data_IF_477580432795
#
_entry.id   IF_477580432795
#
_cell.length_a   1.000
_cell.length_b   1.000
_cell.length_c   1.000
_cell.angle_alpha   90.00
_cell.angle_beta   90.00
_cell.angle_gamma   90.00
#
_symmetry.space_group_name_H-M   'P 1'
#
loop_
_entity.id
_entity.type
_entity.pdbx_description
1 polymer ?
#
# COMPACT_ATOMS: atom_id res chain seq x y z
N UNK A 1 16.40 -17.79 23.24
CA UNK A 1 16.73 -16.68 22.24
C UNK A 1 15.69 -15.31 22.45
N UNK A 2 14.49 -15.78 22.13
CA UNK A 2 13.88 -14.50 22.05
C UNK A 2 13.28 -13.41 22.93
N UNK A 3 13.04 -14.23 24.47
CA UNK A 3 12.74 -13.26 25.66
C UNK A 3 13.78 -12.54 25.39
N UNK A 4 15.23 -12.52 25.79
CA UNK A 4 16.18 -11.54 25.61
C UNK A 4 16.17 -10.99 24.83
N UNK A 5 15.75 -10.69 23.28
CA UNK A 5 15.51 -9.62 22.02
C UNK A 5 14.31 -9.05 22.35
N UNK A 6 13.11 -9.25 22.93
CA UNK A 6 11.95 -8.73 22.88
C UNK A 6 11.92 -7.61 24.33
N UNK A 7 12.80 -8.10 25.26
CA UNK A 7 13.45 -7.41 26.61
C UNK A 7 14.18 -6.02 26.05
N UNK A 8 15.03 -6.64 24.89
CA UNK A 8 16.09 -5.01 24.58
C UNK A 8 15.52 -4.22 24.07
N UNK A 9 14.44 -4.65 22.79
CA UNK A 9 13.90 -3.77 22.10
C UNK A 9 13.04 -2.70 23.00
N UNK A 10 12.35 -3.13 23.88
CA UNK A 10 11.91 -2.49 25.06
C UNK A 10 12.42 -1.52 25.67
N UNK A 11 13.65 -1.80 26.25
CA UNK A 11 14.56 -1.16 27.12
C UNK A 11 15.10 0.24 26.43
N UNK A 12 15.35 -0.31 24.83
CA UNK A 12 16.01 1.31 24.34
C UNK A 12 14.21 1.76 23.67
N UNK A 13 13.46 1.66 23.86
CA UNK A 13 12.67 2.49 23.80
C UNK A 13 12.12 2.86 24.99
N UNK A 14 12.48 2.82 26.34
CA UNK A 14 12.07 3.33 27.64
C UNK A 14 13.24 3.84 28.11
N UNK A 15 14.79 3.79 27.63
CA UNK A 15 15.80 4.42 28.18
C UNK A 15 16.20 5.66 27.38
N UNK A 16 15.53 6.09 26.75
CA UNK A 16 15.81 7.94 25.88
C UNK A 16 16.16 7.51 24.26
N UNK A 17 16.17 6.26 23.43
CA UNK A 17 16.55 6.62 22.29
C UNK A 17 15.45 7.06 21.34
N UNK A 18 14.01 7.16 22.02
CA UNK A 18 13.14 8.07 21.54
C UNK A 18 13.39 9.88 22.14
N UNK A 19 14.01 10.03 22.69
CA UNK A 19 14.42 11.53 23.06
C UNK A 19 15.71 12.62 22.03
N UNK A 20 16.32 11.33 21.00
CA UNK A 20 16.92 11.77 20.37
C UNK A 20 16.16 12.28 18.89
N UNK A 21 15.11 11.59 18.48
CA UNK A 21 14.61 12.19 17.44
C UNK A 21 13.76 13.36 17.43
N UNK A 22 13.20 14.07 19.09
CA UNK A 22 12.63 15.10 19.11
C UNK A 22 13.26 16.31 19.65
N UNK A 23 14.53 16.40 19.58
CA UNK A 23 14.66 17.86 20.03
C UNK A 23 15.18 18.66 18.68
N UNK A 24 14.39 18.97 17.69
CA UNK A 24 14.37 19.60 16.42
C UNK A 24 12.98 20.25 15.97
N UNK A 25 12.12 20.29 17.03
CA UNK A 25 10.98 20.30 16.86
C UNK A 25 9.92 20.79 18.14
N UNK A 26 10.58 22.47 18.77
CA UNK A 26 9.84 23.23 19.48
C UNK A 26 9.44 24.36 19.05
N UNK A 27 8.81 24.84 18.19
CA UNK A 27 8.36 26.20 17.81
C UNK A 27 7.24 25.66 17.09
N UNK A 28 5.82 26.39 17.99
CA UNK A 28 4.51 26.11 17.40
C UNK A 28 3.34 25.90 16.46
N UNK A 29 3.86 25.46 15.25
CA UNK A 29 3.00 25.44 14.30
C UNK A 29 2.04 23.96 14.48
N UNK A 30 1.00 23.89 13.78
CA UNK A 30 0.10 22.64 13.56
C UNK A 30 0.46 22.31 12.90
N UNK A 31 1.32 21.22 12.31
CA UNK A 31 1.51 20.67 11.11
C UNK A 31 0.28 19.51 11.08
N UNK A 32 0.06 20.13 9.99
CA UNK A 32 -1.24 18.54 8.82
C UNK A 32 -0.18 18.04 8.27
N UNK A 33 -0.40 16.87 9.01
CA UNK A 33 0.70 15.67 8.76
C UNK A 33 0.34 15.51 7.52
N UNK A 34 1.18 15.43 6.77
CA UNK A 34 0.71 14.97 4.47
C UNK A 34 0.16 13.29 4.68
N UNK A 35 -1.00 13.77 3.74
CA UNK A 35 -2.19 12.23 3.47
C UNK A 35 -0.92 10.64 3.48
N UNK A 36 0.28 10.83 2.71
CA UNK A 36 1.03 9.46 2.86
C UNK A 36 1.34 9.26 3.98
N UNK A 37 2.09 10.27 4.70
CA UNK A 37 2.50 10.67 6.40
C UNK A 37 1.47 10.04 7.06
N UNK A 38 -0.09 10.18 7.02
CA UNK A 38 -1.24 9.71 7.87
C UNK A 38 -1.75 8.38 7.36
N UNK A 39 -1.62 7.90 5.97
CA UNK A 39 -1.58 6.19 5.90
C UNK A 39 -0.22 5.32 6.88
N UNK A 40 0.72 6.06 6.51
CA UNK A 40 1.96 5.03 7.25
C UNK A 40 1.74 5.09 8.42
N UNK A 41 1.15 6.44 9.00
CA UNK A 41 0.85 6.97 10.79
C UNK A 41 -0.06 5.93 11.00
N UNK A 42 -1.15 5.57 10.15
CA UNK A 42 -2.14 4.88 10.66
C UNK A 42 -1.87 3.47 10.76
N UNK A 43 -1.30 3.31 9.91
CA UNK A 43 -0.69 1.45 9.65
C UNK A 43 0.37 1.51 10.59
N UNK A 44 1.51 2.47 11.37
CA UNK A 44 1.99 2.37 12.58
C UNK A 44 1.09 2.55 14.13
N UNK A 45 -0.10 2.87 13.93
CA UNK A 45 -1.15 2.99 14.94
C UNK A 45 -1.78 1.64 14.83
N UNK A 46 -1.98 1.12 13.96
CA UNK A 46 -2.83 -0.09 13.78
C UNK A 46 -2.28 -1.66 14.02
N UNK A 47 -1.00 -1.55 13.41
CA UNK A 47 0.04 -2.46 13.97
C UNK A 47 0.74 -2.59 15.57
N UNK A 48 0.49 -1.09 16.33
CA UNK A 48 0.93 -0.67 17.28
C UNK A 48 -0.23 -1.00 18.17
N UNK A 49 -1.79 -1.57 17.35
CA UNK A 49 -2.85 -1.53 18.25
C UNK A 49 -2.97 -3.27 18.47
N UNK A 50 -2.63 -3.63 16.95
CA UNK A 50 -2.67 -5.29 16.64
C UNK A 50 -1.43 -5.66 17.72
N UNK A 51 -0.39 -5.25 17.51
CA UNK A 51 0.53 -5.82 18.83
C UNK A 51 0.10 -5.78 20.30
N UNK A 52 -0.67 -4.71 20.52
CA UNK A 52 -1.10 -4.58 21.83
C UNK A 52 -2.31 -5.57 22.02
N UNK A 53 -3.25 -5.72 21.27
CA UNK A 53 -4.36 -6.23 21.42
C UNK A 53 -3.42 -7.89 21.29
N UNK A 54 -2.72 -8.21 20.64
CA UNK A 54 -1.88 -9.67 20.30
C UNK A 54 -1.32 -9.93 22.06
N UNK A 55 -0.63 -9.28 22.67
CA UNK A 55 -0.14 -8.86 24.17
C UNK A 55 -1.33 -8.78 25.10
N UNK A 56 -2.50 -8.31 24.85
CA UNK A 56 -3.60 -8.31 25.95
C UNK A 56 -4.48 -9.65 25.64
N UNK A 57 -4.49 -10.50 24.27
CA UNK A 57 -4.97 -11.23 23.68
C UNK A 57 -4.04 -12.93 24.06
N UNK A 58 -3.03 -12.51 24.80
CA UNK A 58 -2.68 -13.76 25.43
C UNK A 58 -2.44 -13.78 26.80
N UNK A 59 -2.66 -12.24 27.70
CA UNK A 59 -2.54 -12.14 28.98
C UNK A 59 -4.62 -12.59 29.19
N UNK A 60 -4.90 -12.34 27.94
CA UNK A 60 -6.70 -12.80 28.18
C UNK A 60 -6.77 -14.28 28.07
N UNK A 61 -6.23 -14.92 27.30
CA UNK A 61 -6.24 -16.30 27.07
C UNK A 61 -5.69 -17.03 27.85
N UNK A 62 -4.95 -16.35 29.05
CA UNK A 62 -4.21 -16.80 30.48
C UNK A 62 -5.59 -16.70 31.28
N UNK A 63 -6.13 -15.93 31.10
CA UNK A 63 -7.48 -15.20 32.34
C UNK A 63 -8.40 -16.06 31.93
N UNK A 64 -8.78 -16.56 30.28
CA UNK A 64 -10.33 -17.17 29.79
C UNK A 64 -10.13 -18.71 29.82
N UNK A 65 -9.37 -19.22 30.92
CA UNK A 65 -9.46 -20.43 30.90
C UNK A 65 -10.18 -21.19 32.19
N UNK A 66 -11.04 -19.68 32.77
CA UNK A 66 -11.88 -20.22 33.78
C UNK A 66 -13.29 -19.76 33.83
N UNK A 67 -13.67 -19.13 32.41
CA UNK A 67 -15.32 -18.87 32.49
C UNK A 67 -15.88 -19.38 30.81
N UNK A 68 -17.19 -20.10 31.14
CA UNK A 68 -18.31 -20.41 30.15
C UNK A 68 -18.75 -19.42 29.38
N UNK A 69 -19.70 -19.36 28.63
CA UNK A 69 -20.72 -18.35 28.21
C UNK A 69 -21.67 -18.48 28.13
N UNK A 70 -22.54 -17.40 27.87
CA UNK A 70 -24.81 -17.51 27.57
C UNK A 70 -24.17 -16.68 26.81
N UNK A 71 -25.37 -16.52 25.73
CA UNK A 71 -25.55 -15.70 24.63
C UNK A 71 -26.82 -14.52 24.60
N UNK A 72 -26.92 -13.56 23.77
CA UNK A 72 -27.91 -13.36 22.93
C UNK A 72 -27.61 -12.13 22.45
N UNK A 73 -28.78 -12.27 20.77
CA UNK A 73 -28.71 -11.56 20.19
C UNK A 73 -29.33 -10.50 20.38
N UNK A 74 -29.23 -8.95 19.31
CA UNK A 74 -30.40 -8.35 18.36
C UNK A 74 -30.33 -7.47 17.27
N UNK A 75 -31.28 -7.82 16.53
CA UNK A 75 -31.19 -7.15 15.09
C UNK A 75 -31.56 -5.23 14.89
N UNK A 76 -30.60 -5.33 13.37
CA UNK A 76 -31.80 -4.06 12.58
C UNK A 76 -31.59 -2.55 12.54
N UNK A 77 -31.63 -1.55 11.59
CA UNK A 77 -31.90 -1.96 10.12
C UNK A 77 -31.41 -0.78 9.73
N UNK A 78 -30.76 -0.45 8.87
CA UNK A 78 -30.81 0.02 7.41
C UNK A 78 -31.64 1.86 6.96
N UNK A 79 -30.83 2.30 6.00
CA UNK A 79 -31.46 3.20 4.74
C UNK A 79 -30.41 3.74 4.33
N UNK A 80 -29.96 4.07 3.28
CA UNK A 80 -30.06 4.24 1.92
C UNK A 80 -30.00 5.82 1.45
N UNK A 81 -29.95 6.40 0.08
CA UNK A 81 -29.44 7.63 -0.92
C UNK A 81 -28.64 7.66 -1.87
N UNK A 82 -28.98 7.79 -2.63
CA UNK A 82 -28.82 7.95 -4.01
C UNK A 82 -27.90 9.47 -4.49
N UNK A 83 -26.92 8.99 -5.99
CA UNK A 83 -26.88 10.77 -6.85
C UNK A 83 -25.72 10.69 -7.60
N UNK A 84 -25.66 9.81 -8.57
CA UNK A 84 -25.02 10.57 -10.17
C UNK A 84 -24.04 12.32 -10.05
N UNK A 85 -23.31 11.63 -11.05
CA UNK A 85 -22.66 12.10 -12.44
C UNK A 85 -21.70 13.30 -12.77
N UNK A 86 -20.89 12.90 -13.60
CA UNK A 86 -20.01 14.09 -14.37
C UNK A 86 -18.80 14.53 -14.11
N UNK A 87 -17.57 14.68 -14.35
CA UNK A 87 -16.93 14.47 -15.69
C UNK A 87 -16.03 15.85 -16.03
N UNK A 88 -14.96 15.36 -16.81
CA UNK A 88 -13.90 16.58 -17.08
C UNK A 88 -12.48 16.15 -17.07
N UNK A 89 -11.65 16.67 -17.67
CA UNK A 89 -9.84 16.45 -17.98
C UNK A 89 -9.66 17.80 -17.67
N UNK A 90 -8.42 17.47 -17.32
CA UNK A 90 -6.82 17.81 -17.72
C UNK A 90 -5.58 17.26 -16.80
N UNK A 91 -4.31 17.65 -17.78
CA UNK A 91 -3.28 17.68 -17.96
C UNK A 91 -2.49 18.43 -16.72
N UNK A 92 -1.24 18.10 -16.04
CA UNK A 92 -0.39 18.66 -15.25
C UNK A 92 -0.01 20.14 -14.46
N UNK A 93 0.11 19.32 -13.36
CA UNK A 93 0.23 20.43 -12.28
C UNK A 93 1.03 19.91 -10.94
N UNK A 94 2.35 20.49 -10.46
CA UNK A 94 2.48 20.28 -9.06
C UNK A 94 2.04 20.42 -8.07
N UNK A 95 2.02 19.71 -7.63
CA UNK A 95 0.19 19.63 -6.53
C UNK A 95 1.32 19.62 -4.85
N UNK A 96 0.64 20.49 -4.15
CA UNK A 96 0.18 20.83 -2.30
C UNK A 96 -0.77 20.07 -1.62
N UNK A 97 0.11 19.30 -0.47
CA UNK A 97 -0.48 18.80 0.32
C UNK A 97 -2.09 19.15 1.13
N UNK A 98 -2.65 17.75 0.86
CA UNK A 98 -4.17 17.48 1.08
C UNK A 98 -4.82 17.23 -0.35
N UNK A 99 -4.66 17.83 -0.99
CA UNK A 99 -4.97 17.43 -2.44
C UNK A 99 -4.26 15.97 -3.11
N UNK A 100 -3.08 16.17 -3.14
CA UNK A 100 -2.62 15.38 -4.03
C UNK A 100 -2.61 13.87 -4.42
N UNK A 101 -2.67 13.40 -2.72
CA UNK A 101 -2.87 11.99 -3.19
C UNK A 101 -3.99 11.23 -3.54
N UNK A 102 -5.32 12.14 -3.45
CA UNK A 102 -6.85 11.64 -4.17
C UNK A 102 -6.75 12.25 -5.61
N UNK A 103 -6.28 13.14 -5.37
CA UNK A 103 -5.31 13.67 -7.14
C UNK A 103 -4.75 12.36 -8.19
N UNK A 104 -3.58 12.33 -7.69
CA UNK A 104 -3.01 10.80 -7.67
C UNK A 104 -3.46 10.09 -7.98
N UNK A 105 -4.18 8.89 -7.48
CA UNK A 105 -4.74 8.17 -7.42
C UNK A 105 -5.94 7.68 -8.66
N UNK A 106 -6.45 9.31 -8.64
CA UNK A 106 -7.66 9.47 -9.40
C UNK A 106 -6.72 10.03 -11.24
N UNK A 107 -5.87 10.23 -11.19
CA UNK A 107 -5.19 10.68 -12.90
C UNK A 107 -4.73 9.22 -12.66
N UNK A 108 -4.03 8.71 -11.83
CA UNK A 108 -2.79 7.32 -12.02
C UNK A 108 -3.67 6.68 -12.30
N UNK A 109 -5.22 6.21 -11.90
CA UNK A 109 -6.23 5.04 -12.58
C UNK A 109 -6.67 5.32 -14.13
N UNK A 110 -6.77 6.88 -13.86
CA UNK A 110 -7.55 6.72 -15.61
C UNK A 110 -6.33 6.72 -17.22
N UNK A 111 -5.19 7.21 -16.25
CA UNK A 111 -3.96 7.28 -16.94
C UNK A 111 -4.00 5.76 -18.08
N UNK A 112 -3.41 4.87 -16.45
CA UNK A 112 -3.23 3.68 -16.53
C UNK A 112 -4.42 2.55 -17.15
N UNK A 113 -5.73 3.13 -17.50
CA UNK A 113 -6.44 2.49 -18.07
C UNK A 113 -5.98 2.74 -19.23
N UNK A 114 -6.34 4.20 -19.58
CA UNK A 114 -6.23 4.79 -21.07
C UNK A 114 -4.80 4.81 -21.92
N UNK A 115 -3.97 4.10 -20.91
CA UNK A 115 -2.88 3.32 -21.56
C UNK A 115 -2.82 1.98 -22.31
N UNK A 116 -3.49 1.11 -21.14
CA UNK A 116 -3.87 -0.28 -21.71
C UNK A 116 -4.82 -0.43 -22.92
N UNK A 117 -6.04 0.64 -23.24
CA UNK A 117 -6.51 0.61 -23.91
C UNK A 117 -5.70 0.84 -25.39
N UNK A 118 -4.45 1.54 -25.11
CA UNK A 118 -3.86 1.41 -26.96
C UNK A 118 -3.69 3.16 -27.06
N UNK A 119 -4.01 3.56 -25.48
CA UNK A 119 -3.58 5.37 -25.80
C UNK A 119 -2.41 5.70 -25.14
N UNK A 120 -1.19 5.34 -25.38
CA UNK A 120 -0.02 5.24 -24.20
C UNK A 120 0.09 7.23 -24.58
N UNK A 121 0.28 7.43 -23.43
CA UNK A 121 1.51 8.98 -24.01
C UNK A 121 2.60 8.82 -24.91
N UNK A 122 3.35 9.34 -25.25
CA UNK A 122 4.05 9.14 -26.43
C UNK A 122 5.52 9.10 -25.31
N UNK A 123 6.77 8.25 -25.80
CA UNK A 123 8.19 7.54 -24.71
C UNK A 123 7.77 7.49 -23.11
N UNK A 124 6.42 6.84 -22.79
CA UNK A 124 6.19 6.71 -21.72
C UNK A 124 6.04 5.47 -21.39
N UNK A 125 6.08 4.97 -20.16
CA UNK A 125 6.17 3.62 -20.17
C UNK A 125 4.89 4.05 -18.70
N UNK A 126 4.35 2.88 -18.72
CA UNK A 126 3.64 2.42 -17.50
C UNK A 126 4.06 1.62 -16.44
N UNK A 127 4.27 1.54 -15.08
CA UNK A 127 4.47 1.20 -13.86
C UNK A 127 3.41 1.04 -13.13
N UNK A 128 2.94 -0.70 -12.96
CA UNK A 128 2.08 -1.23 -12.29
C UNK A 128 2.94 -0.98 -10.47
N UNK A 129 2.22 -0.32 -9.46
CA UNK A 129 2.83 -1.14 -8.28
C UNK A 129 2.01 -1.94 -7.73
N UNK A 130 1.98 -3.50 -7.17
CA UNK A 130 1.20 -4.32 -6.82
C UNK A 130 1.63 -4.92 -5.73
N UNK A 131 0.99 -4.89 -4.53
CA UNK A 131 0.69 -5.61 -3.19
C UNK A 131 -0.22 -7.15 -3.94
N UNK A 132 -0.19 -8.64 -2.47
CA UNK A 132 -0.21 -9.54 -2.75
C UNK A 132 -1.73 -9.65 -2.82
N UNK A 133 -1.97 -10.64 -3.18
CA UNK A 133 -3.16 -11.25 -3.19
C UNK A 133 -3.92 -11.66 -2.13
N UNK A 134 -3.52 -11.94 -1.27
CA UNK A 134 -4.23 -11.26 0.35
C UNK A 134 -4.56 -9.70 0.86
N UNK A 135 -4.39 -9.21 0.07
CA UNK A 135 -4.68 -7.45 0.18
C UNK A 135 -4.92 -7.57 1.21
N UNK A 136 -4.14 -7.70 2.43
CA UNK A 136 -4.43 -6.54 3.97
C UNK A 136 -3.88 -5.25 3.57
N UNK A 137 -3.80 -4.63 5.09
CA UNK A 137 -3.77 -3.58 5.03
C UNK A 137 -2.23 -2.90 4.42
N UNK A 138 -1.00 -4.40 4.80
CA UNK A 138 -0.04 -3.63 4.54
C UNK A 138 0.61 -3.48 3.02
N UNK A 139 0.15 -4.91 2.46
CA UNK A 139 -0.19 -5.16 0.57
C UNK A 139 -0.61 -3.54 -0.08
N UNK A 140 -1.87 -3.19 0.66
CA UNK A 140 -2.18 -2.06 -0.03
C UNK A 140 -1.49 -0.56 0.42
N UNK A 141 -0.96 -0.33 1.30
CA UNK A 141 -0.42 0.54 1.48
C UNK A 141 0.74 0.52 1.34
N UNK A 142 1.54 -0.20 1.19
CA UNK A 142 3.15 -0.20 0.60
C UNK A 142 2.86 -0.05 -0.87
N UNK A 143 1.60 -0.79 -1.38
CA UNK A 143 1.79 -0.30 -3.32
C UNK A 143 1.12 0.88 -2.95
N UNK A 144 0.13 1.62 -2.52
CA UNK A 144 -0.02 3.36 -2.71
C UNK A 144 0.80 3.90 -2.60
N UNK A 145 1.95 3.41 -1.29
CA UNK A 145 2.84 4.42 -0.77
C UNK A 145 3.98 4.97 -1.74
N UNK A 146 4.66 3.32 -2.04
CA UNK A 146 5.73 3.32 -2.74
C UNK A 146 5.82 4.04 -4.38
N UNK A 147 3.94 3.86 -4.89
CA UNK A 147 3.60 4.48 -6.32
C UNK A 147 3.29 5.87 -5.95
N UNK A 148 3.26 6.34 -5.11
CA UNK A 148 2.97 8.05 -4.91
C UNK A 148 4.00 8.58 -4.76
N UNK A 149 5.40 7.73 -4.05
CA UNK A 149 6.82 8.10 -3.87
C UNK A 149 7.08 8.27 -5.40
N UNK A 150 7.16 7.13 -6.22
CA UNK A 150 7.64 6.79 -7.30
C UNK A 150 7.40 8.37 -8.28
N UNK A 151 6.00 8.47 -8.10
CA UNK A 151 5.43 9.77 -8.91
C UNK A 151 5.72 11.12 -8.58
N UNK A 152 6.24 10.97 -7.49
CA UNK A 152 6.99 12.24 -7.05
C UNK A 152 8.04 12.56 -7.51
N UNK A 153 8.53 11.85 -8.02
CA UNK A 153 10.32 11.25 -8.54
C UNK A 153 11.25 10.62 -7.34
N UNK A 154 11.08 10.86 -6.45
CA UNK A 154 11.68 9.78 -5.41
C UNK A 154 12.44 8.46 -5.65
N UNK A 155 11.96 7.79 -6.78
CA UNK A 155 12.57 6.63 -7.15
C UNK A 155 12.82 6.77 -9.05
N UNK A 156 13.60 7.57 -9.33
CA UNK A 156 13.74 7.61 -10.90
C UNK A 156 14.60 6.67 -11.37
N UNK A 157 14.47 5.45 -11.07
CA UNK A 157 15.34 3.61 -11.13
C UNK A 157 13.52 3.22 -11.61
N UNK A 158 12.42 3.45 -10.60
CA UNK A 158 11.27 2.89 -11.44
C UNK A 158 10.78 3.47 -12.29
N UNK A 159 10.78 4.90 -11.69
CA UNK A 159 10.15 5.88 -12.79
C UNK A 159 10.88 7.08 -13.07
N UNK A 160 11.48 6.90 -14.10
CA UNK A 160 12.18 8.22 -14.84
C UNK A 160 11.30 9.54 -14.68
N UNK A 161 11.58 10.42 -14.46
CA UNK A 161 11.07 11.61 -14.07
C UNK A 161 10.63 12.09 -15.90
N UNK A 162 9.01 12.18 -15.90
CA UNK A 162 8.41 12.69 -17.42
C UNK A 162 8.50 11.37 -18.16
N UNK A 163 8.93 10.03 -18.08
CA UNK A 163 8.58 9.17 -18.96
C UNK A 163 8.42 7.86 -18.31
N UNK A 164 7.27 8.11 -17.45
CA UNK A 164 6.64 6.87 -16.44
C UNK A 164 5.40 7.44 -15.68
N UNK A 165 4.60 7.21 -16.15
CA UNK A 165 2.63 6.82 -15.54
C UNK A 165 3.14 5.72 -14.52
N UNK A 166 2.60 5.81 -12.77
CA UNK A 166 2.58 5.39 -11.96
C UNK A 166 1.20 5.08 -11.65
N UNK A 167 1.38 3.68 -11.72
CA UNK A 167 -0.24 3.57 -10.33
C UNK A 167 -0.20 2.54 -10.00
N UNK A 168 -0.72 2.35 -8.35
CA UNK A 168 -1.01 1.63 -7.86
C UNK A 168 -1.92 0.66 -8.29
N UNK A 169 -1.72 -0.60 -7.89
CA UNK A 169 -3.06 -1.90 -7.85
C UNK A 169 -3.21 -2.85 -6.60
N UNK A 170 -4.33 -2.88 -6.56
CA UNK A 170 -5.31 -3.76 -5.59
C UNK A 170 -5.45 -5.06 -6.30
N UNK A 171 -4.37 -6.07 -5.38
CA UNK A 171 -4.35 -7.32 -6.34
C UNK A 171 -5.50 -8.32 -6.07
N UNK A 172 -6.89 -7.95 -6.05
CA UNK A 172 -8.56 -8.70 -6.19
C UNK A 172 -9.48 -7.84 -7.06
N UNK A 173 -10.31 -8.90 -7.20
CA UNK A 173 -11.24 -8.30 -7.40
C UNK A 173 -12.30 -7.60 -6.73
N UNK A 174 -12.55 -5.71 -7.39
CA UNK A 174 -13.50 -4.74 -6.60
C UNK A 174 -14.21 -5.19 -5.24
N UNK A 175 -15.20 -5.86 -5.80
CA UNK A 175 -15.75 -6.44 -5.08
C UNK A 175 -15.43 -7.20 -3.41
N UNK A 176 -14.53 -8.12 -3.64
CA UNK A 176 -14.04 -8.58 -2.54
C UNK A 176 -13.16 -7.59 -1.53
N UNK A 177 -13.13 -6.22 -1.95
CA UNK A 177 -12.49 -5.05 -1.21
C UNK A 177 -13.53 -5.41 0.67
N UNK A 178 -14.98 -5.36 -0.22
CA UNK A 178 -15.68 -5.11 1.31
C UNK A 178 -15.82 -6.10 2.12
N UNK A 179 -15.32 -7.32 1.30
CA UNK A 179 -14.61 -8.25 2.77
C UNK A 179 -13.96 -7.84 3.56
N UNK A 180 -12.84 -6.65 3.14
CA UNK A 180 -11.45 -6.39 4.01
C UNK A 180 -11.82 -5.18 4.90
N UNK A 181 -12.62 -5.20 5.82
CA UNK A 181 -13.06 -4.26 6.77
C UNK A 181 -12.09 -3.45 7.69
N UNK A 182 -10.71 -3.71 7.97
CA UNK A 182 -9.58 -3.41 7.88
C UNK A 182 -9.16 -2.38 7.18
N UNK A 183 -9.02 -2.93 5.58
CA UNK A 183 -8.20 -2.49 4.59
C UNK A 183 -9.56 -0.90 4.74
N UNK A 184 -11.02 -1.22 4.19
CA UNK A 184 -11.46 -0.30 4.10
C UNK A 184 -11.95 0.82 5.09
N UNK A 185 -11.54 0.73 6.74
CA UNK A 185 -11.82 1.64 7.29
C UNK A 185 -9.87 2.20 7.13
N UNK A 186 -8.93 1.74 6.82
CA UNK A 186 -7.73 2.53 6.65
C UNK A 186 -7.37 3.31 5.12
N UNK A 187 -8.49 2.72 4.22
CA UNK A 187 -8.86 3.63 3.01
C UNK A 187 -9.30 4.79 3.69
N UNK A 188 -10.57 4.80 3.92
CA UNK A 188 -11.91 5.63 4.62
C UNK A 188 -10.61 7.19 5.69
N UNK A 189 -10.14 6.38 6.63
CA UNK A 189 -9.11 6.93 7.89
C UNK A 189 -8.16 8.12 6.68
N UNK A 190 -7.78 7.52 5.69
CA UNK A 190 -6.71 7.79 5.28
C UNK A 190 -6.82 8.92 3.87
N UNK A 191 -8.68 9.01 3.97
CA UNK A 191 -9.47 9.92 2.69
C UNK A 191 -9.33 9.69 1.44
N UNK A 192 -8.76 8.32 1.45
CA UNK A 192 -9.07 7.42 -0.15
C UNK A 192 -10.25 7.13 -0.02
N UNK A 193 -10.89 7.09 -1.89
CA UNK A 193 -11.95 6.76 -2.18
C UNK A 193 -11.77 5.62 -2.76
N UNK A 194 -11.85 4.02 -2.65
CA UNK A 194 -11.53 3.20 -3.42
C UNK A 194 -11.82 2.99 -4.65
N UNK A 195 -12.81 3.52 -5.28
CA UNK A 195 -13.22 3.90 -6.74
C UNK A 195 -12.24 5.00 -7.66
N UNK A 196 -11.05 5.35 -7.12
CA UNK A 196 -9.91 5.70 -7.45
C UNK A 196 -8.76 4.70 -7.90
N UNK A 197 -9.04 3.66 -6.72
CA UNK A 197 -8.31 2.80 -7.10
C UNK A 197 -8.33 1.59 -8.28
N UNK A 198 -7.22 1.11 -8.83
CA UNK A 198 -7.01 0.38 -9.63
C UNK A 198 -6.76 -1.15 -9.20
N UNK A 199 -7.98 -2.31 -9.54
CA UNK A 199 -8.49 -3.59 -9.41
C UNK A 199 -7.60 -4.40 -10.37
N UNK A 200 -6.96 -5.38 -9.91
CA UNK A 200 -6.12 -5.71 -10.96
C UNK A 200 -7.17 -7.01 -12.16
N UNK A 201 -8.35 -7.66 -11.44
CA UNK A 201 -8.96 -8.42 -12.68
C UNK A 201 -10.04 -7.40 -13.21
N UNK A 202 -10.05 -5.94 -13.29
CA UNK A 202 -10.52 -4.63 -13.74
C UNK A 202 -9.54 -4.70 -14.84
N UNK A 203 -7.99 -4.67 -15.09
CA UNK A 203 -7.30 -4.15 -15.62
C UNK A 203 -7.71 -5.60 -17.04
N UNK A 204 -7.70 -4.77 -18.18
CA UNK A 204 -7.93 -5.59 -19.77
C UNK A 204 -6.62 -6.12 -20.16
N UNK A 205 -6.96 -7.76 -20.41
CA UNK A 205 -5.30 -8.80 -20.32
C UNK A 205 -4.95 -8.30 -21.07
N UNK A 206 -5.59 -8.19 -22.59
CA UNK A 206 -5.19 -8.10 -23.95
C UNK A 206 -4.31 -6.78 -23.76
N UNK A 207 -4.13 -5.54 -23.31
CA UNK A 207 -3.77 -4.44 -22.63
C UNK A 207 -2.31 -4.47 -21.63
N UNK A 208 -2.74 -5.66 -21.28
CA UNK A 208 -1.45 -5.71 -20.42
C UNK A 208 -0.06 -6.38 -21.31
N UNK A 209 -0.55 -7.47 -21.98
CA UNK A 209 -0.24 -8.46 -22.91
C UNK A 209 0.41 -7.61 -24.43
N UNK A 210 -0.19 -6.45 -24.60
CA UNK A 210 0.49 -5.44 -25.62
C UNK A 210 1.25 -4.80 -25.38
N UNK A 211 1.04 -4.27 -24.20
CA UNK A 211 2.49 -3.14 -23.49
C UNK A 211 3.28 -4.26 -22.86
N UNK A 212 3.29 -5.26 -22.21
CA UNK A 212 4.61 -5.81 -22.24
C UNK A 212 5.15 -6.57 -23.09
N UNK A 213 4.65 -6.80 -24.36
CA UNK A 213 5.32 -7.23 -25.35
C UNK A 213 6.11 -5.86 -26.26
N UNK A 214 5.42 -5.15 -26.32
CA UNK A 214 5.84 -3.46 -26.52
C UNK A 214 6.91 -2.86 -25.58
N UNK A 215 7.54 -3.55 -24.55
CA UNK A 215 8.35 -3.25 -23.73
C UNK A 215 7.85 -1.78 -22.60
N UNK A 216 6.74 -1.24 -22.97
CA UNK A 216 5.94 -0.39 -22.04
C UNK A 216 5.54 -0.70 -20.48
N UNK A 217 5.71 -1.81 -20.26
CA UNK A 217 5.12 -2.38 -19.45
C UNK A 217 6.16 -2.74 -18.13
N UNK A 218 6.26 -2.00 -16.79
CA UNK A 218 7.37 -2.27 -15.62
C UNK A 218 6.29 -2.93 -14.74
N UNK A 219 6.73 -3.30 -13.94
CA UNK A 219 5.85 -3.96 -12.65
C UNK A 219 6.51 -4.25 -11.17
N UNK A 220 6.19 -3.97 -10.01
CA UNK A 220 6.80 -3.53 -9.09
C UNK A 220 6.19 -4.12 -8.06
N UNK A 221 6.68 -5.00 -7.52
CA UNK A 221 6.04 -5.97 -6.20
C UNK A 221 6.16 -5.45 -4.67
N UNK A 222 5.00 -5.27 -4.48
CA UNK A 222 5.26 -5.00 -2.66
C UNK A 222 4.35 -6.15 -1.45
N UNK A 223 5.00 -6.56 -0.45
CA UNK A 223 4.71 -7.28 0.35
C UNK A 223 4.62 -8.91 -0.12
N UNK A 224 5.17 -9.21 -1.63
CA UNK A 224 5.36 -10.05 -1.69
C UNK A 224 6.77 -10.18 -3.12
N UNK A 225 7.84 -11.15 -2.63
CA UNK A 225 8.84 -11.35 -3.90
C UNK A 225 8.85 -12.33 -4.71
N UNK A 226 7.67 -12.90 -5.46
CA UNK A 226 6.77 -14.41 -6.17
C UNK A 226 5.61 -13.67 -6.74
N UNK A 227 5.65 -13.57 -8.01
CA UNK A 227 3.81 -13.89 -8.53
C UNK A 227 3.29 -14.87 -8.64
N UNK A 228 1.92 -15.20 -8.11
CA UNK A 228 1.18 -16.13 -8.22
C UNK A 228 1.35 -16.84 -9.75
N UNK A 229 0.93 -17.93 -9.77
CA UNK A 229 0.89 -18.90 -10.88
C UNK A 229 -0.45 -17.92 -12.10
N UNK A 230 -0.93 -17.56 -11.69
CA UNK A 230 -2.02 -17.15 -12.42
C UNK A 230 -1.73 -15.29 -13.07
N UNK A 231 -0.19 -15.29 -12.81
CA UNK A 231 0.59 -13.81 -12.54
C UNK A 231 1.14 -13.83 -13.45
N UNK A 232 1.94 -15.23 -13.40
CA UNK A 232 3.57 -15.76 -13.59
C UNK A 232 3.86 -15.02 -15.12
N UNK A 233 2.72 -14.83 -15.83
CA UNK A 233 3.41 -14.40 -17.61
C UNK A 233 3.74 -12.71 -17.60
N UNK A 234 3.39 -12.07 -16.56
CA UNK A 234 4.05 -11.01 -16.35
C UNK A 234 5.41 -10.76 -15.58
N UNK A 235 6.13 -11.77 -14.88
CA UNK A 235 7.12 -11.77 -14.87
C UNK A 235 8.40 -11.16 -15.47
N UNK A 236 8.32 -10.94 -16.90
CA UNK A 236 9.30 -10.43 -17.48
C UNK A 236 9.13 -9.01 -16.68
N UNK A 237 8.06 -8.33 -17.06
CA UNK A 237 8.19 -6.76 -16.62
C UNK A 237 8.30 -5.93 -14.98
N UNK A 238 8.58 -7.31 -14.03
CA UNK A 238 9.35 -7.00 -12.88
C UNK A 238 10.16 -6.67 -13.00
N UNK A 239 10.42 -4.91 -12.49
CA UNK A 239 11.72 -4.47 -12.51
C UNK A 239 11.94 -3.65 -11.04
N UNK A 240 11.03 -4.16 -10.00
CA UNK A 240 11.42 -4.12 -8.52
C UNK A 240 10.41 -4.38 -7.78
N UNK A 241 11.14 -5.04 -6.57
CA UNK A 241 10.46 -6.02 -5.36
C UNK A 241 10.96 -5.23 -4.23
N UNK A 242 9.84 -5.10 -3.14
CA UNK A 242 10.04 -4.70 -1.59
C UNK A 242 9.16 -5.19 -0.92
N UNK A 243 9.91 -6.43 0.00
CA UNK A 243 8.83 -7.10 1.09
C UNK A 243 10.18 -7.75 2.09
N UNK A 244 8.67 -8.10 2.58
CA UNK A 244 9.48 -8.30 4.35
C UNK A 244 9.48 -10.17 4.67
N UNK A 245 8.73 -10.82 3.61
CA UNK A 245 8.98 -12.15 3.97
C UNK A 245 9.98 -12.95 3.24
N UNK A 246 10.03 -14.16 3.41
CA UNK A 246 11.32 -14.94 3.32
C UNK A 246 11.34 -14.89 1.94
N UNK A 247 12.71 -14.50 1.50
CA UNK A 247 13.58 -14.28 0.20
C UNK A 247 13.24 -15.93 -1.10
N UNK A 248 12.32 -16.36 -2.02
CA UNK A 248 12.50 -17.17 -2.71
C UNK A 248 13.49 -16.64 -3.83
N UNK A 249 14.54 -15.86 -3.93
CA UNK A 249 15.42 -15.93 -4.88
C UNK A 249 15.11 -15.15 -6.50
N UNK A 250 13.46 -14.85 -6.12
CA UNK A 250 13.18 -14.66 -7.85
C UNK A 250 13.66 -13.18 -8.08
N UNK A 251 13.16 -13.16 -9.19
CA UNK A 251 13.75 -11.69 -9.94
C UNK A 251 14.90 -10.81 -9.82
N UNK A 252 16.07 -11.38 -9.15
CA UNK A 252 17.83 -11.16 -8.92
C UNK A 252 18.40 -9.80 -9.71
N UNK A 253 17.21 -9.97 -11.43
CA UNK A 253 17.95 -8.51 -12.21
C UNK A 253 16.77 -7.42 -12.00
N UNK A 254 16.48 -7.53 -10.81
CA UNK A 254 15.58 -5.91 -10.54
C UNK A 254 16.14 -5.06 -10.37
N UNK A 255 15.69 -3.82 -10.93
CA UNK A 255 16.76 -2.69 -10.12
C UNK A 255 16.67 -2.06 -9.00
N UNK A 256 14.96 -2.15 -7.86
CA UNK A 256 14.99 -2.06 -6.91
C UNK A 256 14.62 -3.41 -6.11
N UNK A 257 15.55 -4.08 -5.11
CA UNK A 257 15.35 -5.42 -4.80
C UNK A 257 15.41 -4.74 -3.13
N UNK A 258 14.38 -5.37 -2.18
CA UNK A 258 14.62 -4.82 -1.02
C UNK A 258 13.95 -5.73 -0.30
N UNK A 259 14.43 -7.34 0.61
CA UNK A 259 14.21 -8.39 1.04
C UNK A 259 14.55 -7.94 1.61
N UNK A 260 13.89 -8.16 3.24
CA UNK A 260 13.93 -7.60 4.79
C UNK A 260 13.51 -8.70 5.64
N UNK A 261 13.71 -9.76 6.12
CA UNK A 261 12.87 -10.61 6.64
C UNK A 261 12.77 -10.48 8.32
N UNK A 262 13.34 -9.43 8.59
CA UNK A 262 13.79 -8.85 10.17
C UNK A 262 12.76 -8.08 10.07
N UNK A 263 12.39 -7.46 9.08
CA UNK A 263 11.27 -6.16 9.34
C UNK A 263 10.00 -6.29 9.26
N UNK A 264 8.93 -5.87 9.84
CA UNK A 264 7.40 -6.96 10.76
C UNK A 264 6.80 -6.37 9.84
N UNK A 265 6.79 -5.62 8.76
CA UNK A 265 5.99 -4.96 7.59
C UNK A 265 6.63 -4.32 6.37
N UNK A 266 6.12 -4.42 5.05
CA UNK A 266 6.79 -3.96 3.68
C UNK A 266 6.38 -2.28 4.07
N UNK A 267 5.05 -2.00 4.69
CA UNK A 267 5.59 -0.72 4.85
C UNK A 267 6.92 0.35 5.40
N UNK A 268 7.29 -0.41 6.66
CA UNK A 268 8.55 0.31 6.99
C UNK A 268 9.40 0.01 6.12
N UNK A 269 9.57 -0.98 4.94
CA UNK A 269 10.94 -0.73 3.95
C UNK A 269 10.70 0.32 3.45
N UNK A 270 9.27 0.06 2.61
CA UNK A 270 8.68 1.08 1.75
C UNK A 270 8.95 2.75 2.39
N UNK A 271 9.03 2.81 3.43
CA UNK A 271 9.18 4.31 4.28
C UNK A 271 10.75 4.50 4.22
N UNK A 272 11.65 3.74 4.07
CA UNK A 272 13.32 4.11 4.05
C UNK A 272 13.50 4.35 2.62
N UNK A 273 12.60 4.09 1.48
CA UNK A 273 13.22 4.31 -0.02
C UNK A 273 12.79 5.51 -0.01
#
# INVERSE_FOLDING_TARGET
>A
GGRKRAQRCCLWMLSGGARRIGQGFLTGQRVQARPALRLLLALTASQAASCFLLHTAHAFTQRASSAHPAASETRARAAAGNGAAAGGACAGAAMSGGSGLSTFLKESRSGALDFLRGHPPPDTSLVLVMGNEACDADSVASAISLAYAASMGRLPTLAPPGKALVAPVVNIPREDLALRQDVVLMLKDAGVDSADLVFFPEIPEDGLRGALSGGGLRLVLTDHNKLGVAQEWLAPAVVGVVDHHEDTGSYGGAALRVVDDKVGTCCALVARE
#
